data_IF_579126244800
#
_entry.id   IF_579126244800
#
_cell.length_a   1.000
_cell.length_b   1.000
_cell.length_c   1.000
_cell.angle_alpha   90.00
_cell.angle_beta   90.00
_cell.angle_gamma   90.00
#
_symmetry.space_group_name_H-M   'P 1'
#
loop_
_entity.id
_entity.type
_entity.pdbx_description
1 polymer ?
#
# COMPACT_ATOMS: atom_id res chain seq x y z
N UNK A 1 6.42 6.60 14.52
CA UNK A 1 5.94 5.33 14.36
C UNK A 1 4.22 5.68 14.67
N UNK A 2 3.68 6.65 14.86
CA UNK A 2 2.16 7.32 14.68
C UNK A 2 2.01 7.51 13.51
N UNK A 3 3.01 8.22 12.94
CA UNK A 3 2.65 8.79 11.22
C UNK A 3 1.90 7.22 9.64
N UNK A 4 2.63 6.38 10.29
CA UNK A 4 2.28 5.34 9.34
C UNK A 4 1.04 4.66 9.57
N UNK A 5 0.48 4.51 10.99
CA UNK A 5 -0.48 4.25 11.31
C UNK A 5 -1.64 4.91 11.07
N UNK A 6 -1.30 6.60 11.47
CA UNK A 6 -2.34 7.17 10.63
C UNK A 6 -2.68 7.57 9.17
N UNK A 7 -1.17 7.56 8.51
CA UNK A 7 -1.67 7.05 7.51
C UNK A 7 -2.43 6.42 6.44
N UNK A 8 -2.26 4.83 6.86
CA UNK A 8 -2.74 3.77 6.84
C UNK A 8 -3.98 3.85 6.95
N UNK A 9 -4.98 4.37 8.20
CA UNK A 9 -6.32 4.63 8.93
C UNK A 9 -6.91 5.98 7.63
N UNK A 10 -6.31 6.76 7.55
CA UNK A 10 -6.76 7.83 6.44
C UNK A 10 -6.78 7.40 5.33
N UNK A 11 -6.13 6.43 4.16
CA UNK A 11 -5.91 5.79 3.40
C UNK A 11 -6.75 4.86 3.17
N UNK A 12 -7.28 4.29 3.78
CA UNK A 12 -8.11 2.96 4.16
C UNK A 12 -9.89 3.66 4.38
N UNK A 13 -9.49 4.63 5.33
CA UNK A 13 -10.97 5.28 5.44
C UNK A 13 -11.78 6.08 3.86
N UNK A 14 -10.87 6.89 2.98
CA UNK A 14 -11.04 7.74 2.21
C UNK A 14 -11.37 6.16 1.26
N UNK A 15 -10.67 5.27 1.23
CA UNK A 15 -11.42 3.70 -0.04
C UNK A 15 -12.64 3.85 0.18
N UNK A 16 -12.83 3.39 1.48
CA UNK A 16 -13.98 3.01 2.00
C UNK A 16 -15.01 4.11 1.68
N UNK A 17 -15.08 5.43 2.19
CA UNK A 17 -15.78 6.58 1.43
C UNK A 17 -16.08 5.64 0.18
N UNK A 18 -15.05 6.36 -0.74
CA UNK A 18 -15.02 6.22 -2.17
C UNK A 18 -15.85 5.05 -2.61
N UNK A 19 -15.91 3.65 -1.92
CA UNK A 19 -16.37 2.52 -2.43
C UNK A 19 -17.95 2.56 -2.42
N UNK A 20 -18.59 3.31 -1.83
CA UNK A 20 -19.86 3.64 -1.45
C UNK A 20 -20.86 3.98 -2.94
N UNK A 21 -20.12 4.94 -3.52
CA UNK A 21 -20.92 5.36 -4.40
C UNK A 21 -20.46 4.43 -5.73
N UNK A 22 -19.54 3.92 -5.72
CA UNK A 22 -19.39 3.15 -6.84
C UNK A 22 -20.09 1.84 -6.73
N UNK A 23 -20.20 1.15 -5.80
CA UNK A 23 -21.13 0.02 -5.40
C UNK A 23 -22.92 0.74 -5.56
N UNK A 24 -23.32 1.70 -5.43
CA UNK A 24 -24.48 2.47 -5.80
C UNK A 24 -24.79 2.58 -7.69
N UNK A 25 -23.85 2.86 -7.84
CA UNK A 25 -23.79 3.73 -9.22
C UNK A 25 -23.80 2.04 -10.08
N UNK A 26 -22.82 1.25 -9.82
CA UNK A 26 -22.68 -0.27 -10.47
C UNK A 26 -23.80 -0.91 -10.31
N UNK A 27 -24.71 -1.01 -9.47
CA UNK A 27 -25.79 -1.52 -9.07
C UNK A 27 -27.47 -1.04 -9.95
N UNK A 28 -27.07 0.17 -10.15
CA UNK A 28 -27.82 0.93 -10.84
C UNK A 28 -28.11 0.68 -12.38
N UNK A 29 -26.98 0.78 -13.19
CA UNK A 29 -26.69 -0.16 -14.22
C UNK A 29 -26.81 -1.60 -14.27
N UNK A 30 -26.71 -1.74 -13.06
CA UNK A 30 -26.38 -3.77 -13.60
C UNK A 30 -28.28 -3.98 -13.61
N UNK A 31 -29.03 -3.13 -12.90
CA UNK A 31 -30.38 -3.66 -12.77
C UNK A 31 -31.28 -3.12 -14.01
N UNK A 32 -30.80 -2.03 -14.95
CA UNK A 32 -30.82 -1.56 -16.42
C UNK A 32 -30.20 -2.54 -17.21
N UNK A 33 -29.37 -3.24 -17.51
CA UNK A 33 -28.56 -4.33 -18.00
C UNK A 33 -28.93 -5.57 -17.97
N UNK A 34 -29.58 -6.39 -16.71
CA UNK A 34 -30.16 -7.10 -16.53
C UNK A 34 -31.40 -7.83 -17.40
N UNK A 35 -32.54 -6.43 -17.70
CA UNK A 35 -33.32 -6.21 -18.45
C UNK A 35 -32.97 -6.79 -20.07
N UNK A 36 -31.89 -6.57 -20.35
CA UNK A 36 -31.57 -6.97 -21.81
C UNK A 36 -30.84 -8.43 -21.96
N UNK A 37 -30.26 -9.04 -20.56
CA UNK A 37 -29.68 -9.97 -20.70
C UNK A 37 -27.88 -10.12 -21.13
N UNK A 38 -27.35 -8.91 -21.21
CA UNK A 38 -25.68 -8.73 -21.56
C UNK A 38 -25.24 -8.09 -20.32
N UNK A 39 -24.98 -8.85 -19.73
CA UNK A 39 -24.29 -8.43 -18.11
C UNK A 39 -23.07 -8.13 -18.94
N UNK A 40 -22.07 -7.10 -18.41
CA UNK A 40 -20.99 -6.46 -19.35
C UNK A 40 -20.26 -6.38 -17.93
N UNK A 41 -18.56 -7.13 -18.44
CA UNK A 41 -17.70 -7.21 -17.22
C UNK A 41 -16.93 -6.20 -16.05
N UNK A 42 -17.44 -5.09 -17.12
CA UNK A 42 -17.20 -3.58 -16.26
C UNK A 42 -17.65 -3.66 -15.08
N UNK A 43 -19.19 -3.94 -15.25
CA UNK A 43 -20.59 -3.93 -13.63
C UNK A 43 -20.03 -4.99 -12.61
N UNK A 44 -19.49 -6.20 -13.08
CA UNK A 44 -19.37 -7.31 -12.44
C UNK A 44 -18.17 -6.69 -11.55
N UNK A 45 -17.24 -6.05 -12.19
CA UNK A 45 -15.65 -5.89 -11.87
C UNK A 45 -15.85 -5.17 -10.80
N UNK A 46 -16.45 -3.40 -11.22
CA UNK A 46 -16.61 -2.76 -10.02
C UNK A 46 -17.29 -3.05 -8.31
N UNK A 47 -18.24 -3.69 -9.27
CA UNK A 47 -19.04 -4.20 -7.87
C UNK A 47 -18.02 -5.56 -6.97
N UNK A 48 -17.48 -6.25 -7.36
CA UNK A 48 -16.87 -7.13 -6.87
C UNK A 48 -15.62 -6.52 -5.98
N UNK A 49 -15.04 -5.28 -6.91
CA UNK A 49 -14.19 -4.37 -6.40
C UNK A 49 -14.55 -3.52 -5.08
N UNK A 50 -15.94 -3.11 -5.15
CA UNK A 50 -16.26 -2.67 -3.81
C UNK A 50 -16.49 -3.19 -2.90
N UNK A 51 -17.27 -4.13 -2.87
CA UNK A 51 -17.45 -4.97 -1.79
C UNK A 51 -16.54 -5.57 -1.19
N UNK A 52 -15.44 -6.07 -1.93
CA UNK A 52 -13.77 -6.76 -1.56
C UNK A 52 -13.70 -5.52 -0.24
N UNK A 53 -13.54 -4.38 -1.15
CA UNK A 53 -13.01 -3.66 -0.22
C UNK A 53 -13.68 -2.75 1.05
N UNK A 54 -15.41 -3.20 1.03
CA UNK A 54 -15.72 -2.88 1.98
C UNK A 54 -15.97 -4.07 3.39
N UNK A 55 -15.53 -4.96 2.92
CA UNK A 55 -15.42 -5.83 3.68
C UNK A 55 -13.97 -5.92 4.42
N UNK A 56 -13.02 -6.03 3.20
CA UNK A 56 -11.63 -6.26 3.99
C UNK A 56 -10.58 -4.94 4.61
N UNK A 57 -10.97 -3.70 4.24
CA UNK A 57 -10.56 -2.68 4.79
C UNK A 57 -11.49 -2.88 6.38
N UNK A 58 -12.67 -2.83 6.50
CA UNK A 58 -12.86 -2.65 7.97
C UNK A 58 -12.69 -3.82 8.74
N UNK A 59 -12.42 -5.09 8.10
CA UNK A 59 -11.72 -6.52 9.03
C UNK A 59 -10.12 -5.62 9.24
N UNK A 60 -9.01 -5.23 8.39
CA UNK A 60 -8.09 -5.19 8.45
C UNK A 60 -8.11 -3.72 9.59
N UNK A 61 -8.77 -2.92 9.91
CA UNK A 61 -9.42 -1.83 11.12
C UNK A 61 -9.68 -2.67 12.40
N UNK A 62 -10.69 -3.52 12.32
CA UNK A 62 -10.56 -4.22 13.39
C UNK A 62 -9.94 -5.47 13.84
N UNK A 63 -9.18 -5.92 13.41
CA UNK A 63 -7.90 -6.67 13.28
C UNK A 63 -7.25 -6.35 13.86
N UNK A 64 -6.47 -5.40 13.57
CA UNK A 64 -5.46 -3.86 14.22
C UNK A 64 -5.86 -3.45 15.72
N UNK A 65 -7.42 -3.55 15.74
CA UNK A 65 -7.61 -2.80 17.16
C UNK A 65 -7.86 -4.00 18.31
N UNK A 66 -7.90 -5.15 17.76
CA UNK A 66 -8.30 -5.90 18.56
C UNK A 66 -7.02 -7.05 18.70
N UNK A 67 -5.82 -7.06 18.25
CA UNK A 67 -5.27 -7.84 18.46
C UNK A 67 -4.24 -7.38 17.48
N UNK A 68 -2.91 -7.08 18.85
CA UNK A 68 -1.48 -6.37 18.37
C UNK A 68 -0.44 -7.27 18.35
N UNK A 69 -0.93 -8.40 17.47
CA UNK A 69 0.10 -9.44 16.89
C UNK A 69 -0.28 -10.19 16.32
N UNK A 70 -1.38 -9.88 15.51
CA UNK A 70 -2.05 -11.03 14.25
C UNK A 70 -1.18 -11.06 13.12
N UNK A 71 -1.06 -12.27 12.39
CA UNK A 71 -0.28 -12.54 11.04
C UNK A 71 -0.81 -11.51 10.17
N UNK A 72 -1.96 -10.88 9.97
CA UNK A 72 -2.52 -10.12 9.08
C UNK A 72 -2.25 -8.98 8.93
N UNK A 73 -1.41 -8.78 10.09
CA UNK A 73 -0.78 -7.24 10.38
C UNK A 73 0.74 -7.39 9.52
N UNK A 74 1.03 -8.66 9.02
CA UNK A 74 2.54 -8.27 8.82
C UNK A 74 2.43 -7.65 7.85
N UNK A 75 3.95 -6.66 6.90
CA UNK A 75 4.09 -6.16 5.99
C UNK A 75 3.30 -6.71 4.51
N UNK A 76 3.99 -8.23 4.62
CA UNK A 76 4.02 -8.78 3.74
C UNK A 76 2.75 -9.35 2.82
N UNK A 77 1.70 -9.74 4.00
CA UNK A 77 0.50 -9.93 3.47
C UNK A 77 -0.42 -8.62 3.72
N UNK A 78 -0.21 -7.31 4.22
CA UNK A 78 -0.62 -6.22 3.97
C UNK A 78 -0.98 -5.53 2.18
N UNK A 79 0.81 -5.86 1.77
CA UNK A 79 1.36 -5.74 0.87
C UNK A 79 0.32 -6.37 -0.50
N UNK A 80 0.51 -7.83 -0.10
CA UNK A 80 -0.10 -8.10 -1.18
C UNK A 80 -1.71 -8.20 -1.09
N UNK A 81 -2.35 -7.84 -0.10
CA UNK A 81 -3.97 -7.69 0.40
C UNK A 81 -4.04 -6.15 -0.46
N UNK A 82 -3.31 -5.17 -0.62
CA UNK A 82 -3.13 -3.57 -1.66
C UNK A 82 -3.21 -4.12 -2.51
N UNK A 83 -2.26 -4.89 -2.94
CA UNK A 83 -1.53 -5.08 -4.32
C UNK A 83 -2.82 -5.69 -5.26
N UNK A 84 -3.25 -6.51 -4.26
CA UNK A 84 -4.90 -7.20 -5.24
C UNK A 84 -6.14 -6.38 -5.51
N UNK A 85 -5.98 -5.71 -4.40
CA UNK A 85 -7.14 -4.47 -4.35
C UNK A 85 -6.89 -3.66 -6.00
N UNK A 86 -5.48 -3.30 -5.43
CA UNK A 86 -4.55 -2.01 -6.58
C UNK A 86 -5.19 -2.64 -7.77
N UNK A 87 -4.70 -4.01 -8.28
CA UNK A 87 -4.95 -4.44 -9.57
C UNK A 87 -6.72 -4.23 -9.77
N UNK A 88 -7.55 -4.46 -9.10
CA UNK A 88 -8.89 -4.87 -9.16
C UNK A 88 -9.11 -3.64 -9.56
N UNK A 89 -9.39 -2.29 -8.62
CA UNK A 89 -9.08 -1.29 -9.15
C UNK A 89 -8.48 -1.08 -10.61
N UNK A 90 -7.74 -1.01 -10.88
CA UNK A 90 -7.19 -1.00 -12.43
C UNK A 90 -8.11 -1.65 -13.36
N UNK A 91 -7.89 -2.62 -13.61
CA UNK A 91 -9.30 -3.43 -14.11
C UNK A 91 -10.78 -3.22 -14.28
N UNK A 92 -11.17 -2.70 -13.16
CA UNK A 92 -12.20 -1.68 -13.30
C UNK A 92 -12.11 -0.55 -14.11
N UNK A 93 -11.49 0.45 -13.67
CA UNK A 93 -11.22 1.82 -14.80
C UNK A 93 -10.92 1.58 -15.93
N UNK A 94 -10.10 0.22 -16.19
CA UNK A 94 -9.50 0.07 -17.34
C UNK A 94 -11.23 -0.36 -18.22
N UNK A 95 -11.59 -0.96 -17.83
CA UNK A 95 -13.35 -1.53 -18.29
C UNK A 95 -14.01 -0.30 -18.43
N UNK A 96 -14.08 0.63 -17.29
CA UNK A 96 -14.96 1.29 -17.71
C UNK A 96 -14.67 2.31 -18.74
N UNK A 97 -13.07 3.11 -18.72
CA UNK A 97 -13.02 3.53 -20.00
C UNK A 97 -12.90 3.01 -21.13
N UNK A 98 -12.93 1.53 -21.60
CA UNK A 98 -13.26 1.15 -22.69
C UNK A 98 -14.73 0.91 -22.86
N UNK A 99 -15.88 1.08 -22.15
CA UNK A 99 -17.17 1.33 -22.47
C UNK A 99 -17.54 2.69 -22.60
N UNK A 100 -17.01 3.70 -21.73
CA UNK A 100 -16.80 4.70 -22.31
C UNK A 100 -16.63 5.44 -23.75
N UNK A 101 -15.69 4.65 -24.06
CA UNK A 101 -14.38 4.76 -25.55
C UNK A 101 -15.99 4.61 -26.34
N UNK A 102 -16.59 3.13 -26.10
CA UNK A 102 -17.47 2.56 -26.88
C UNK A 102 -18.39 3.09 -26.94
N UNK A 103 -19.38 3.54 -26.04
CA UNK A 103 -20.35 4.34 -25.83
C UNK A 103 -20.53 6.09 -26.45
N UNK A 104 -19.30 7.21 -26.36
CA UNK A 104 -19.01 8.70 -26.91
C UNK A 104 -18.20 8.46 -27.99
N UNK A 105 -17.81 7.45 -28.30
CA UNK A 105 -16.53 7.29 -29.73
C UNK A 105 -15.89 8.79 -29.84
N UNK A 106 -15.68 9.43 -28.53
CA UNK A 106 -14.73 10.61 -28.38
C UNK A 106 -16.15 11.80 -28.28
N UNK A 107 -16.76 11.44 -27.99
CA UNK A 107 -17.82 13.03 -27.94
C UNK A 107 -17.88 13.19 -26.51
N UNK A 108 -18.36 14.62 -26.09
CA UNK A 108 -18.54 14.53 -24.30
C UNK A 108 -19.82 14.40 -24.20
N UNK A 109 -20.43 14.33 -22.88
CA UNK A 109 -21.63 13.73 -22.40
C UNK A 109 -22.82 14.85 -22.59
N UNK A 110 -21.82 16.02 -22.73
CA UNK A 110 -22.93 17.64 -23.35
C UNK A 110 -23.54 17.70 -24.79
N UNK A 111 -23.10 16.65 -25.98
CA UNK A 111 -23.25 16.64 -27.06
C UNK A 111 -24.43 15.50 -26.98
N UNK A 112 -24.19 14.56 -26.09
CA UNK A 112 -25.09 13.29 -26.05
C UNK A 112 -26.72 14.08 -25.54
N UNK A 113 -26.63 14.98 -24.31
CA UNK A 113 -27.82 15.62 -23.91
C UNK A 113 -28.90 16.08 -24.85
N UNK A 114 -27.97 16.55 -25.75
CA UNK A 114 -28.83 17.03 -26.89
C UNK A 114 -29.82 15.78 -27.60
N UNK A 115 -29.76 14.88 -27.72
CA UNK A 115 -30.23 13.57 -28.00
C UNK A 115 -31.41 13.18 -27.26
N UNK A 116 -31.35 12.72 -26.05
CA UNK A 116 -31.73 12.68 -24.95
C UNK A 116 -31.01 12.62 -22.93
N UNK A 117 -32.10 13.44 -22.28
CA UNK A 117 -31.70 13.60 -21.06
C UNK A 117 -31.09 12.39 -20.20
N UNK A 118 -31.95 11.25 -20.70
CA UNK A 118 -31.50 9.86 -19.97
C UNK A 118 -30.11 9.60 -20.12
N UNK A 119 -29.47 10.23 -21.91
CA UNK A 119 -28.45 9.56 -21.96
C UNK A 119 -27.51 10.69 -21.14
N UNK A 120 -27.55 11.47 -21.27
CA UNK A 120 -26.67 12.51 -20.53
C UNK A 120 -26.46 12.17 -18.91
N UNK A 121 -27.14 11.87 -18.25
CA UNK A 121 -27.28 11.85 -16.99
C UNK A 121 -26.89 10.46 -16.55
N UNK A 122 -26.61 9.52 -17.38
CA UNK A 122 -26.02 7.71 -17.41
C UNK A 122 -24.28 8.18 -18.00
N UNK A 123 -24.45 9.45 -19.18
CA UNK A 123 -22.44 9.09 -19.35
C UNK A 123 -22.28 10.39 -18.14
N UNK A 124 -22.55 11.12 -16.71
CA UNK A 124 -22.14 11.94 -16.22
C UNK A 124 -21.89 10.82 -15.31
N UNK A 125 -22.68 9.44 -14.88
CA UNK A 125 -22.60 8.96 -14.02
C UNK A 125 -21.63 7.56 -14.04
N UNK A 126 -21.22 7.89 -15.53
CA UNK A 126 -20.38 6.88 -15.65
C UNK A 126 -18.65 7.50 -15.59
N UNK A 127 -18.76 8.61 -16.01
CA UNK A 127 -17.89 9.77 -16.38
C UNK A 127 -17.13 9.64 -14.39
N UNK A 128 -18.20 10.07 -13.51
CA UNK A 128 -17.92 10.01 -12.38
C UNK A 128 -17.49 8.78 -11.55
N UNK A 129 -17.80 7.51 -12.33
CA UNK A 129 -17.32 6.42 -11.71
C UNK A 129 -15.87 6.09 -12.00
N UNK A 130 -15.79 6.31 -13.17
CA UNK A 130 -14.59 6.29 -13.59
C UNK A 130 -13.39 7.06 -13.18
N UNK A 131 -13.31 8.63 -12.80
CA UNK A 131 -12.85 9.28 -11.73
C UNK A 131 -12.86 8.90 -10.64
N UNK A 132 -13.71 8.61 -10.33
CA UNK A 132 -13.40 7.68 -8.28
C UNK A 132 -12.65 6.26 -8.80
N UNK A 133 -12.64 5.57 -9.71
CA UNK A 133 -11.85 4.15 -9.63
C UNK A 133 -10.60 4.39 -10.17
N UNK A 134 -10.45 6.08 -10.66
CA UNK A 134 -9.10 6.18 -11.01
C UNK A 134 -8.66 6.87 -9.56
N UNK A 135 -9.07 7.81 -9.05
CA UNK A 135 -8.70 8.19 -7.85
C UNK A 135 -7.74 6.72 -6.65
N UNK A 136 -9.39 6.01 -6.50
CA UNK A 136 -9.03 5.08 -5.84
C UNK A 136 -7.32 3.84 -5.98
N UNK A 137 -7.56 3.73 -7.33
CA UNK A 137 -6.32 3.14 -7.66
C UNK A 137 -5.28 3.59 -7.81
N UNK A 138 -5.21 4.93 -7.73
CA UNK A 138 -3.78 5.83 -7.62
C UNK A 138 -3.27 6.06 -6.05
N UNK A 139 -4.42 5.89 -5.23
CA UNK A 139 -4.45 6.36 -3.71
C UNK A 139 -3.46 4.54 -3.13
N UNK A 140 -4.69 3.85 -3.47
CA UNK A 140 -3.71 2.08 -3.26
C UNK A 140 -2.85 2.34 -3.43
N UNK A 141 -1.63 2.49 -4.84
CA UNK A 141 -0.64 2.71 -5.10
C UNK A 141 0.63 3.21 -4.70
N UNK A 142 -0.03 4.63 -3.94
CA UNK A 142 0.46 5.71 -3.61
C UNK A 142 0.81 4.88 -2.03
N UNK A 143 -0.22 4.09 -1.30
CA UNK A 143 0.12 3.16 -0.35
C UNK A 143 1.16 2.45 -0.52
N UNK A 144 0.54 1.24 -1.59
CA UNK A 144 1.71 0.11 -1.73
C UNK A 144 3.15 0.79 -2.06
N UNK A 145 3.72 1.54 -2.36
CA UNK A 145 4.76 1.93 -2.91
C UNK A 145 5.55 3.05 -1.81
N UNK A 146 4.72 4.02 -0.74
CA UNK A 146 5.59 3.96 0.77
C UNK A 146 5.63 2.84 1.15
N UNK A 147 4.74 2.09 1.46
CA UNK A 147 5.27 0.74 2.07
C UNK A 147 6.24 0.43 1.33
N UNK A 148 6.09 -0.24 0.54
CA UNK A 148 7.24 -0.96 -0.31
C UNK A 148 8.49 -0.24 0.10
N UNK A 149 8.90 1.20 -0.17
CA UNK A 149 9.91 1.79 0.06
C UNK A 149 10.75 1.92 1.15
N UNK A 150 9.40 1.43 2.05
CA UNK A 150 10.26 1.80 3.92
C UNK A 150 10.48 0.27 4.51
N UNK A 151 9.86 -0.35 3.59
CA UNK A 151 10.30 -1.81 3.86
C UNK A 151 11.11 -2.50 3.28
N UNK A 152 11.76 -1.63 1.93
CA UNK A 152 12.82 -2.20 1.33
C UNK A 152 13.79 -1.40 2.02
N UNK A 153 14.10 0.17 2.74
CA UNK A 153 14.88 0.80 2.96
C UNK A 153 15.67 0.08 4.53
N UNK A 154 14.48 -0.22 5.56
CA UNK A 154 14.44 -0.98 6.44
C UNK A 154 15.85 -2.23 6.50
N UNK A 155 14.93 -3.30 5.33
CA UNK A 155 15.43 -4.58 5.49
C UNK A 155 16.87 -4.70 4.69
N UNK A 156 17.37 -3.46 3.80
CA UNK A 156 18.71 -2.82 3.24
C UNK A 156 19.51 -2.38 4.56
N UNK A 157 19.18 -1.56 5.56
CA UNK A 157 19.95 -1.04 6.36
C UNK A 157 20.53 -1.95 7.73
N UNK A 158 19.30 -2.67 8.20
CA UNK A 158 19.65 -3.69 9.20
C UNK A 158 20.47 -5.15 8.75
N UNK A 159 20.15 -5.60 7.30
CA UNK A 159 20.56 -6.65 7.05
C UNK A 159 19.64 -7.59 7.50
N UNK A 160 18.64 -7.22 8.53
CA UNK A 160 17.75 -8.59 9.22
C UNK A 160 16.36 -8.90 8.43
N UNK A 161 16.07 -10.20 8.26
CA UNK A 161 15.67 -10.69 6.62
C UNK A 161 14.09 -10.72 7.51
N UNK A 162 14.08 -10.79 9.64
CA UNK A 162 12.68 -10.37 9.92
C UNK A 162 11.78 -9.64 9.65
N UNK A 163 12.26 -8.50 9.16
CA UNK A 163 11.54 -7.02 9.12
C UNK A 163 10.51 -7.54 8.24
N UNK A 164 9.90 -8.42 7.11
CA UNK A 164 8.76 -8.48 6.64
C UNK A 164 7.49 -9.57 7.11
N UNK A 165 7.99 -9.87 8.41
CA UNK A 165 7.03 -10.64 8.86
C UNK A 165 6.88 -9.75 10.73
N UNK A 166 7.77 -8.45 10.63
CA UNK A 166 7.36 -7.29 11.56
C UNK A 166 5.79 -6.51 11.37
N UNK A 167 5.13 -5.96 12.16
CA UNK A 167 3.96 -5.13 12.18
C UNK A 167 4.38 -3.74 11.58
N UNK A 168 3.83 -3.03 11.07
CA UNK A 168 3.82 -1.41 10.66
C UNK A 168 3.92 -1.57 12.22
N UNK A 169 3.19 -1.28 13.43
CA UNK A 169 3.25 -0.92 14.37
C UNK A 169 4.52 -1.27 15.64
N UNK A 170 5.47 -2.47 14.99
CA UNK A 170 6.63 -2.71 15.88
C UNK A 170 7.75 -2.45 15.49
N UNK A 171 7.75 -1.67 14.46
CA UNK A 171 9.16 -1.02 13.76
C UNK A 171 9.45 0.15 14.33
N UNK A 172 10.25 0.24 15.66
CA UNK A 172 11.08 0.98 16.01
C UNK A 172 11.28 1.64 14.79
N UNK A 173 11.30 3.19 14.48
CA UNK A 173 11.48 3.84 13.75
C UNK A 173 12.74 3.74 13.74
N UNK A 174 13.84 4.26 12.57
CA UNK A 174 15.28 4.33 12.60
C UNK A 174 15.64 5.19 13.74
N UNK A 175 16.06 4.88 15.00
CA UNK A 175 17.08 5.81 16.15
C UNK A 175 18.26 5.90 15.43
N UNK A 176 17.98 7.33 14.43
CA UNK A 176 19.51 7.74 14.26
C UNK A 176 20.17 7.98 15.55
N UNK A 177 21.44 7.21 15.46
CA UNK A 177 22.23 7.22 16.50
C UNK A 177 22.54 8.65 17.07
N UNK A 178 21.79 8.84 17.92
CA UNK A 178 22.21 9.81 18.56
C UNK A 178 23.55 10.33 18.43
N UNK A 179 24.19 11.42 17.91
CA UNK A 179 25.11 11.47 18.20
C UNK A 179 26.02 11.87 19.64
N UNK A 180 25.53 11.09 20.62
CA UNK A 180 26.71 10.69 22.10
C UNK A 180 27.18 10.84 21.42
N UNK A 181 27.90 11.92 21.41
CA UNK A 181 29.57 12.52 21.70
C UNK A 181 29.23 12.04 23.42
N UNK A 182 30.44 11.47 23.56
CA UNK A 182 30.65 10.67 24.57
C UNK A 182 31.88 12.08 25.14
N UNK A 183 30.54 12.92 26.03
CA UNK A 183 31.65 13.92 26.69
C UNK A 183 32.23 13.50 27.47
N UNK A 184 33.67 12.92 27.16
CA UNK A 184 34.18 12.57 28.19
C UNK A 184 34.83 12.79 29.69
N UNK A 185 33.72 11.76 30.30
CA UNK A 185 33.92 12.35 31.60
C UNK A 185 35.88 12.47 32.04
N UNK A 186 35.87 13.45 32.41
CA UNK A 186 37.23 13.82 32.95
C UNK A 186 36.95 13.51 34.14
N UNK A 187 37.07 12.33 34.91
CA UNK A 187 36.65 11.92 36.35
C UNK A 187 38.94 12.30 36.69
N UNK A 188 38.64 13.62 37.25
CA UNK A 188 40.04 14.14 38.24
C UNK A 188 39.99 13.30 39.16
N UNK A 189 40.74 12.03 39.31
CA UNK A 189 41.24 11.33 40.27
C UNK A 189 41.10 9.80 40.71
N UNK A 190 41.93 9.55 39.86
CA UNK A 190 41.83 7.36 40.17
C UNK A 190 43.79 7.14 40.01
N UNK A 191 44.09 7.23 41.14
CA UNK A 191 45.80 7.00 41.19
C UNK A 191 45.80 5.34 40.07
N UNK A 192 46.73 5.30 39.57
CA UNK A 192 47.26 3.88 39.44
C UNK A 192 46.71 2.45 40.07
N UNK A 193 46.94 2.32 38.27
CA UNK A 193 46.28 0.76 37.87
C UNK A 193 47.75 0.63 36.80
N UNK A 194 48.40 -0.49 36.95
CA UNK A 194 49.50 -1.05 35.93
C UNK A 194 48.90 -1.31 34.67
N UNK A 195 49.72 -1.58 33.68
CA UNK A 195 48.82 -1.65 32.36
C UNK A 195 49.29 -3.39 32.14
N UNK A 196 47.97 -4.12 31.68
CA UNK A 196 48.10 -5.32 31.16
C UNK A 196 48.26 -5.35 29.91
N UNK A 197 49.18 -6.16 29.20
CA UNK A 197 50.17 -6.22 28.26
C UNK A 197 48.70 -6.01 26.83
N UNK A 198 48.88 -5.43 25.96
CA UNK A 198 47.86 -5.56 24.74
C UNK A 198 49.10 -7.05 23.87
N UNK A 199 49.01 -8.31 24.09
CA UNK A 199 49.30 -9.24 22.73
C UNK A 199 49.25 -8.97 21.42
N UNK A 200 50.31 -8.60 21.09
CA UNK A 200 50.31 -8.22 19.45
C UNK A 200 49.81 -9.28 18.91
N UNK A 201 48.78 -9.58 16.96
CA UNK A 201 48.53 -10.72 16.39
C UNK A 201 49.95 -11.32 15.72
N UNK A 202 50.10 -12.79 15.77
CA UNK A 202 51.16 -13.45 15.24
C UNK A 202 51.21 -13.44 14.02
N UNK A 203 51.98 -12.95 13.08
CA UNK A 203 51.85 -12.74 11.63
C UNK A 203 52.02 -14.10 11.13
N UNK A 204 51.30 -14.47 9.82
CA UNK A 204 50.69 -15.73 9.28
C UNK A 204 51.88 -15.99 8.06
N UNK A 205 52.73 -16.85 8.67
CA UNK A 205 53.48 -17.70 7.52
C UNK A 205 53.06 -18.23 6.54
N UNK A 206 52.95 -17.60 5.15
CA UNK A 206 53.03 -18.50 3.75
C UNK A 206 54.11 -19.71 3.78
N UNK A 207 53.94 -20.61 3.78
CA UNK A 207 54.95 -21.55 2.84
C UNK A 207 54.95 -21.68 1.55
N UNK A 208 55.66 -21.65 0.78
CA UNK A 208 55.93 -21.63 -0.78
C UNK A 208 55.82 -23.17 -1.10
N UNK A 209 55.61 -23.34 -1.98
CA UNK A 209 55.80 -25.06 -2.45
C UNK A 209 56.67 -24.77 -3.86
N UNK A 210 57.87 -25.54 -3.21
CA UNK A 210 59.14 -25.27 -4.10
C UNK A 210 58.72 -26.44 -5.58
N UNK A 211 58.65 -26.30 -6.82
CA UNK A 211 58.45 -27.45 -7.45
C UNK A 211 59.82 -28.03 -7.92
N UNK A 212 60.01 -29.53 -7.72
CA UNK A 212 60.63 -30.20 -8.33
C UNK A 212 60.12 -31.03 -9.70
#
# INVERSE_FOLDING_TARGET
MAFLKTYRLIIFSICIILSIPVLGLTSDLTHLTAEVNVVQGFEVTGLLASIVTLLLFPLLLVVSATRKNAFVLYIVYELGIVAVLWILWVVAAGLTIKKKNQLLGGFTCSALGEFSSEVEQKCNELVATEGIEIVTFVLLLKYMLVLFVYALVIHLRDGNSQVWFQTVEDIQGPEFPALTHKTGDLEPGAAGVPMTNYSTPVPATYNTPTMQ
#
